data_IF_390239352619
#
_entry.id   IF_390239352619
#
_cell.length_a   1.000
_cell.length_b   1.000
_cell.length_c   1.000
_cell.angle_alpha   90.00
_cell.angle_beta   90.00
_cell.angle_gamma   90.00
#
_symmetry.space_group_name_H-M   'P 1'
#
loop_
_entity.id
_entity.type
_entity.pdbx_description
1 polymer ?
#
# COMPACT_ATOMS: atom_id res chain seq x y z
N UNK A 1 -38.16 -42.22 32.86
CA UNK A 1 -36.58 -42.74 33.52
C UNK A 1 -35.50 -43.29 32.50
N UNK A 2 -34.86 -41.89 31.69
CA UNK A 2 -33.55 -42.45 30.90
C UNK A 2 -32.35 -41.88 31.46
N UNK A 3 -31.66 -42.61 31.97
CA UNK A 3 -30.16 -42.01 32.57
C UNK A 3 -29.37 -42.02 31.16
N UNK A 4 -28.60 -40.74 30.59
CA UNK A 4 -27.93 -40.20 29.97
C UNK A 4 -26.53 -40.33 30.72
N UNK A 5 -25.83 -41.57 30.47
CA UNK A 5 -24.40 -41.62 30.87
C UNK A 5 -23.15 -40.18 30.48
N UNK A 6 -22.95 -40.11 31.37
CA UNK A 6 -21.78 -38.82 31.68
C UNK A 6 -20.14 -40.01 31.20
N UNK A 7 -19.76 -40.32 30.05
CA UNK A 7 -18.62 -40.36 29.87
C UNK A 7 -17.60 -40.37 28.99
N UNK A 8 -16.24 -39.89 29.07
CA UNK A 8 -15.81 -39.43 27.93
C UNK A 8 -15.76 -37.97 27.34
N UNK A 9 -15.45 -37.12 28.39
CA UNK A 9 -14.98 -35.54 27.34
C UNK A 9 -12.86 -35.75 28.12
N UNK A 10 -12.85 -36.48 28.99
CA UNK A 10 -11.27 -36.10 29.41
C UNK A 10 -9.82 -36.49 28.75
N UNK A 11 -10.20 -37.88 27.40
CA UNK A 11 -9.18 -37.87 26.70
C UNK A 11 -8.20 -37.06 25.74
N UNK A 12 -9.30 -36.38 25.22
CA UNK A 12 -8.81 -35.89 24.11
C UNK A 12 -8.13 -34.45 24.09
N UNK A 13 -8.05 -34.05 25.12
CA UNK A 13 -7.31 -32.51 25.49
C UNK A 13 -5.84 -32.84 25.81
N UNK A 14 -5.30 -33.97 26.19
CA UNK A 14 -4.06 -34.44 27.13
C UNK A 14 -3.04 -34.52 25.89
N UNK A 15 -3.78 -35.17 24.32
CA UNK A 15 -3.02 -35.77 23.50
C UNK A 15 -2.66 -34.55 22.52
N UNK A 16 -3.39 -32.92 22.47
CA UNK A 16 -3.34 -32.06 21.34
C UNK A 16 -2.33 -31.02 22.48
N UNK A 17 -1.81 -30.79 23.55
CA UNK A 17 -1.08 -30.03 24.42
C UNK A 17 0.43 -31.04 24.71
N UNK A 18 0.60 -32.47 24.33
CA UNK A 18 1.91 -32.95 23.91
C UNK A 18 2.81 -32.71 22.44
N UNK A 19 1.53 -32.48 21.37
CA UNK A 19 2.06 -32.75 20.31
C UNK A 19 2.94 -31.27 19.89
N UNK A 20 1.80 -30.06 20.57
CA UNK A 20 2.65 -28.83 20.20
C UNK A 20 3.99 -28.38 21.09
N UNK A 21 4.09 -28.67 22.26
CA UNK A 21 5.34 -28.61 22.73
C UNK A 21 6.40 -29.23 22.46
N UNK A 22 6.57 -30.77 21.71
CA UNK A 22 7.12 -31.24 20.91
C UNK A 22 7.86 -30.58 19.51
N UNK A 23 7.11 -29.81 18.61
CA UNK A 23 7.37 -29.08 17.38
C UNK A 23 8.34 -27.90 17.73
N UNK A 24 7.98 -27.07 19.16
CA UNK A 24 9.11 -26.19 19.74
C UNK A 24 10.09 -26.41 20.23
N UNK A 25 10.56 -27.88 20.29
CA UNK A 25 12.02 -28.59 21.23
C UNK A 25 13.06 -29.07 19.76
N UNK A 26 12.47 -28.74 18.70
CA UNK A 26 13.23 -29.84 17.85
C UNK A 26 13.76 -28.60 16.48
N UNK A 27 13.58 -27.35 16.70
CA UNK A 27 14.37 -26.72 15.49
C UNK A 27 15.31 -25.38 16.61
N UNK A 28 16.36 -25.33 17.05
CA UNK A 28 16.95 -24.20 17.62
C UNK A 28 17.98 -23.96 17.46
N UNK A 29 17.87 -24.79 15.69
CA UNK A 29 19.34 -24.59 14.43
C UNK A 29 19.18 -23.03 13.87
N UNK A 30 18.11 -22.77 13.92
CA UNK A 30 18.09 -21.81 11.87
C UNK A 30 17.53 -20.44 12.67
N UNK A 31 18.12 -19.87 14.07
CA UNK A 31 18.28 -18.36 14.50
C UNK A 31 19.32 -17.55 13.48
N UNK A 32 19.93 -18.00 12.67
CA UNK A 32 20.95 -17.60 12.07
C UNK A 32 20.63 -17.39 10.19
N UNK A 33 19.38 -17.94 9.79
CA UNK A 33 19.07 -17.74 8.35
C UNK A 33 19.57 -16.59 8.09
N UNK A 34 20.55 -16.06 6.83
CA UNK A 34 20.27 -14.86 5.98
C UNK A 34 19.12 -14.49 5.60
N UNK A 35 18.67 -13.54 6.39
CA UNK A 35 17.41 -12.79 5.52
C UNK A 35 17.76 -12.81 4.00
N UNK A 36 16.67 -13.31 3.32
CA UNK A 36 17.32 -12.91 1.63
C UNK A 36 17.00 -11.32 1.57
N UNK A 37 18.88 -11.22 0.82
CA UNK A 37 19.09 -9.64 0.71
C UNK A 37 18.06 -9.04 -0.34
N UNK A 38 16.65 -8.93 0.04
CA UNK A 38 16.20 -8.56 -0.91
C UNK A 38 16.42 -7.19 -1.62
N UNK A 39 16.96 -7.60 -3.29
CA UNK A 39 17.07 -6.51 -3.84
C UNK A 39 16.16 -5.34 -4.19
N UNK A 40 16.56 -4.52 -3.80
CA UNK A 40 15.96 -3.19 -3.53
C UNK A 40 16.19 -2.26 -4.81
N UNK A 41 15.15 -2.06 -5.61
CA UNK A 41 14.95 -1.52 -6.96
C UNK A 41 14.56 -0.18 -6.41
N UNK A 42 14.93 1.59 -7.06
CA UNK A 42 14.70 2.40 -6.67
C UNK A 42 13.54 2.89 -7.91
N UNK A 43 12.88 3.26 -8.00
CA UNK A 43 11.98 4.10 -9.57
C UNK A 43 11.85 5.61 -9.01
N UNK A 44 12.39 6.09 -9.94
CA UNK A 44 11.92 7.84 -9.65
C UNK A 44 10.51 8.15 -10.85
N UNK A 45 9.61 8.62 -10.51
CA UNK A 45 8.74 9.54 -11.41
C UNK A 45 8.25 10.43 -11.17
N UNK A 46 7.77 11.11 -12.24
CA UNK A 46 6.88 12.88 -12.00
C UNK A 46 5.99 12.85 -12.41
N UNK A 47 4.45 12.64 -11.51
CA UNK A 47 3.24 12.57 -12.16
C UNK A 47 3.26 14.60 -12.52
N UNK A 48 2.39 14.14 -13.42
CA UNK A 48 2.00 15.81 -13.92
C UNK A 48 0.50 16.28 -14.22
N UNK A 49 0.07 16.99 -12.47
CA UNK A 49 -0.89 17.79 -12.16
C UNK A 49 -1.61 18.80 -13.04
N UNK A 50 -0.37 19.63 -13.93
CA UNK A 50 -0.75 20.52 -14.93
C UNK A 50 -1.69 19.91 -16.37
N UNK A 51 -1.56 18.46 -15.97
CA UNK A 51 -2.19 18.26 -17.41
C UNK A 51 -2.89 16.55 -17.02
N UNK A 52 -4.07 16.08 -18.04
CA UNK A 52 -4.49 15.15 -17.64
C UNK A 52 -6.41 15.82 -16.84
N UNK A 53 -6.74 14.90 -16.32
CA UNK A 53 -8.20 14.87 -15.42
C UNK A 53 -8.09 14.91 -13.66
N UNK A 54 -8.27 16.22 -13.96
CA UNK A 54 -8.43 16.43 -11.73
C UNK A 54 -9.65 17.00 -11.72
N UNK A 55 -10.54 15.92 -10.67
CA UNK A 55 -11.98 16.41 -10.61
C UNK A 55 -12.07 16.13 -9.36
N UNK A 56 -12.78 17.48 -8.26
CA UNK A 56 -12.87 17.43 -7.19
C UNK A 56 -14.34 17.08 -7.16
N UNK A 57 -15.01 16.28 -6.06
CA UNK A 57 -16.12 16.62 -5.84
C UNK A 57 -16.65 17.02 -3.98
N UNK A 58 -17.61 18.19 -4.38
CA UNK A 58 -17.33 18.46 -2.74
C UNK A 58 -18.71 18.09 -2.46
N UNK A 59 -18.44 17.16 -1.48
CA UNK A 59 -19.70 16.18 -0.55
C UNK A 59 -19.82 17.37 0.94
N UNK A 60 -21.18 16.95 1.48
CA UNK A 60 -21.20 17.76 3.09
C UNK A 60 -21.20 19.29 2.95
N UNK A 61 -20.49 20.01 3.91
CA UNK A 61 -20.50 21.53 3.63
C UNK A 61 -19.83 21.87 2.23
N UNK A 62 -20.11 22.87 2.26
CA UNK A 62 -19.54 23.61 1.02
C UNK A 62 -18.16 23.61 1.37
N UNK A 63 -17.16 23.57 0.51
CA UNK A 63 -15.55 23.66 0.47
C UNK A 63 -14.88 22.84 1.37
N UNK A 64 -13.78 22.99 1.79
CA UNK A 64 -12.97 21.66 2.34
C UNK A 64 -13.93 21.11 3.28
N UNK A 65 -14.04 19.92 2.92
CA UNK A 65 -14.70 19.06 3.87
C UNK A 65 -14.59 17.37 4.39
N UNK A 66 -15.05 16.85 5.72
CA UNK A 66 -14.12 15.68 5.52
C UNK A 66 -15.48 14.68 4.28
N UNK A 67 -14.64 13.33 3.18
CA UNK A 67 -15.69 12.88 2.60
C UNK A 67 -15.30 13.16 1.06
N UNK A 68 -15.10 14.30 1.41
CA UNK A 68 -14.59 15.18 -0.74
C UNK A 68 -13.88 14.42 -0.84
N UNK A 69 -14.45 14.38 -2.53
CA UNK A 69 -13.45 13.37 -3.42
C UNK A 69 -12.56 13.64 -4.47
N UNK A 70 -11.50 13.85 -4.55
CA UNK A 70 -10.74 14.25 -6.09
C UNK A 70 -10.41 12.57 -6.70
N UNK A 71 -10.59 13.21 -7.95
CA UNK A 71 -10.41 11.58 -9.00
C UNK A 71 -9.08 12.63 -9.92
N UNK A 72 -7.88 11.72 -10.21
CA UNK A 72 -7.75 12.06 -11.24
C UNK A 72 -6.67 11.32 -12.05
N UNK A 73 -6.65 11.24 -13.19
CA UNK A 73 -5.20 10.68 -14.42
C UNK A 73 -4.85 11.40 -15.45
N UNK A 74 -3.61 11.81 -14.61
CA UNK A 74 -2.79 12.24 -15.16
C UNK A 74 -1.44 11.89 -15.98
N UNK A 75 -0.82 12.37 -16.81
CA UNK A 75 1.10 11.50 -17.20
C UNK A 75 1.90 11.60 -15.92
N UNK A 76 2.44 10.41 -16.29
CA UNK A 76 3.82 9.93 -15.56
C UNK A 76 5.08 10.28 -16.10
N UNK A 77 5.90 11.00 -15.66
CA UNK A 77 7.16 11.01 -16.82
C UNK A 77 8.53 10.88 -15.77
N UNK A 78 9.53 10.20 -16.42
CA UNK A 78 10.58 9.81 -15.83
C UNK A 78 11.52 11.24 -15.37
N UNK A 79 12.51 11.10 -14.27
CA UNK A 79 13.58 11.89 -13.87
C UNK A 79 13.97 12.82 -15.82
N UNK A 80 14.02 12.71 -17.00
CA UNK A 80 14.23 13.42 -18.12
C UNK A 80 13.02 13.92 -18.59
N UNK A 81 11.92 14.07 -17.79
CA UNK A 81 10.50 14.67 -18.18
C UNK A 81 9.94 14.01 -19.68
N UNK A 82 10.57 12.49 -19.71
CA UNK A 82 9.76 11.46 -20.86
C UNK A 82 8.50 11.05 -20.58
N UNK A 83 7.61 11.00 -21.26
CA UNK A 83 6.27 10.16 -20.67
C UNK A 83 6.56 8.91 -20.81
N UNK A 84 6.35 8.38 -19.39
CA UNK A 84 6.34 6.47 -18.91
C UNK A 84 5.29 6.20 -18.51
N UNK A 85 3.94 6.51 -18.46
CA UNK A 85 2.77 5.86 -18.78
C UNK A 85 1.48 7.29 -17.99
N UNK A 86 0.71 6.11 -16.57
CA UNK A 86 -0.19 7.16 -16.82
C UNK A 86 -0.36 6.83 -14.82
N UNK A 87 -0.92 7.87 -13.94
CA UNK A 87 -0.53 8.04 -12.75
C UNK A 87 -2.11 8.09 -12.54
N UNK A 88 -3.22 7.11 -11.89
CA UNK A 88 -4.55 7.43 -11.87
C UNK A 88 -4.87 6.83 -10.77
N UNK A 89 -5.80 7.75 -9.91
CA UNK A 89 -6.73 7.19 -8.70
C UNK A 89 -7.61 8.38 -8.11
N UNK A 90 -7.51 8.32 -7.21
CA UNK A 90 -8.44 9.12 -6.00
C UNK A 90 -7.83 9.03 -4.56
N UNK A 91 -8.03 10.16 -3.92
CA UNK A 91 -8.22 10.40 -2.96
C UNK A 91 -9.86 11.07 -1.96
N UNK A 92 -9.51 10.83 -0.56
CA UNK A 92 -10.76 10.79 0.16
C UNK A 92 -10.23 12.10 1.15
N UNK A 93 -11.13 12.94 1.03
CA UNK A 93 -10.56 14.20 2.71
C UNK A 93 -10.92 13.02 3.55
N UNK A 94 -10.03 13.37 4.77
CA UNK A 94 -9.92 12.89 5.67
C UNK A 94 -9.93 13.64 6.84
N UNK A 95 -8.95 14.87 6.84
CA UNK A 95 -8.58 16.03 7.55
C UNK A 95 -8.47 17.30 6.66
N UNK A 96 -9.47 18.04 7.17
CA UNK A 96 -9.32 19.41 5.81
C UNK A 96 -7.83 20.13 6.45
N UNK A 97 -7.90 20.49 5.11
CA UNK A 97 -6.52 21.39 4.89
C UNK A 97 -5.18 20.76 5.78
N UNK A 98 -5.04 19.43 5.69
CA UNK A 98 -4.05 18.91 5.82
C UNK A 98 -3.98 17.27 5.53
N UNK A 99 -5.02 16.59 5.46
CA UNK A 99 -4.75 15.16 5.25
C UNK A 99 -5.74 14.30 4.42
N UNK A 100 -5.56 13.61 3.32
CA UNK A 100 -6.40 12.59 2.66
C UNK A 100 -5.65 11.22 2.64
N UNK A 101 -6.99 10.24 2.32
CA UNK A 101 -6.33 8.91 2.19
C UNK A 101 -6.61 8.58 0.74
N UNK A 102 -5.85 8.37 0.14
CA UNK A 102 -5.69 8.33 -1.49
C UNK A 102 -5.01 6.70 -1.71
N UNK A 103 -5.74 6.14 -3.14
CA UNK A 103 -5.47 5.15 -3.70
C UNK A 103 -5.13 5.50 -5.42
N UNK A 104 -3.97 4.95 -5.49
CA UNK A 104 -3.74 5.20 -7.06
C UNK A 104 -2.66 4.18 -8.03
N UNK A 105 -2.91 4.18 -8.92
CA UNK A 105 -2.21 3.04 -9.97
C UNK A 105 -1.13 3.97 -10.89
N UNK A 106 0.30 3.14 -11.06
CA UNK A 106 1.13 3.94 -12.16
C UNK A 106 1.02 3.02 -12.78
N UNK A 107 0.64 3.02 -14.16
CA UNK A 107 0.18 2.51 -15.02
C UNK A 107 1.68 2.50 -16.29
N UNK A 108 3.06 1.69 -16.26
CA UNK A 108 3.56 1.49 -16.98
C UNK A 108 4.01 0.46 -17.92
N UNK A 109 5.15 0.74 -19.09
CA UNK A 109 4.87 -0.36 -19.95
C UNK A 109 4.60 -1.58 -19.95
N UNK A 110 5.38 -2.16 -18.39
CA UNK A 110 5.63 -3.26 -18.44
C UNK A 110 4.51 -4.00 -17.25
N UNK A 111 3.82 -3.00 -16.70
CA UNK A 111 2.83 -3.77 -15.79
C UNK A 111 2.30 -1.99 -14.73
N UNK A 112 1.85 -2.85 -13.86
CA UNK A 112 1.33 -1.79 -13.25
C UNK A 112 1.45 -1.76 -11.45
N UNK A 113 1.81 -0.45 -10.41
CA UNK A 113 2.28 -0.70 -9.34
C UNK A 113 1.17 0.44 -8.69
N UNK A 114 0.66 -0.36 -7.63
CA UNK A 114 -0.58 0.52 -6.80
C UNK A 114 -0.30 0.67 -5.49
N UNK A 115 -0.27 2.00 -5.20
CA UNK A 115 -0.30 2.80 -3.94
C UNK A 115 -1.52 2.68 -2.89
N UNK A 116 -1.36 2.84 -1.72
CA UNK A 116 -2.58 3.52 -0.77
C UNK A 116 -2.18 3.95 0.46
N UNK A 117 -2.58 4.86 1.10
CA UNK A 117 -1.97 5.41 2.24
C UNK A 117 -2.73 6.72 2.36
N UNK A 118 -2.11 7.18 3.66
CA UNK A 118 -2.27 8.97 3.95
C UNK A 118 -2.01 9.85 3.50
N UNK A 119 -2.06 10.94 2.46
CA UNK A 119 -0.97 11.79 2.00
C UNK A 119 -1.24 13.34 2.33
N UNK A 120 -0.39 13.90 2.75
CA UNK A 120 -0.77 15.05 3.76
C UNK A 120 -1.01 16.45 2.02
N UNK A 121 -1.53 17.50 2.47
CA UNK A 121 -1.87 18.69 1.36
C UNK A 121 -0.18 19.00 1.84
N UNK A 122 0.74 18.99 2.64
CA UNK A 122 2.16 19.88 2.18
C UNK A 122 3.07 18.97 2.76
N UNK A 123 4.33 18.95 2.09
CA UNK A 123 5.61 18.19 2.43
C UNK A 123 5.22 16.51 1.86
N UNK A 124 6.36 15.77 2.28
CA UNK A 124 6.74 14.19 1.53
C UNK A 124 5.38 13.88 2.56
N UNK A 125 4.76 12.48 1.78
CA UNK A 125 4.35 11.48 2.28
C UNK A 125 4.64 10.72 1.79
N UNK A 126 4.69 9.33 3.21
CA UNK A 126 5.31 7.79 2.58
C UNK A 126 4.14 7.22 2.68
N UNK A 127 4.11 7.01 1.14
CA UNK A 127 2.89 5.95 0.73
C UNK A 127 3.46 4.38 0.58
N UNK A 128 3.05 3.40 1.34
CA UNK A 128 2.76 1.95 1.21
C UNK A 128 2.61 1.17 -0.01
N UNK A 129 3.31 0.73 -0.79
CA UNK A 129 3.31 0.14 -2.23
C UNK A 129 2.51 -1.22 -1.66
N UNK A 130 1.04 -1.27 -2.21
CA UNK A 130 0.22 -2.89 -1.65
C UNK A 130 -0.13 -3.45 -2.79
N UNK A 131 1.30 -3.46 -4.06
CA UNK A 131 0.96 -4.58 -5.16
C UNK A 131 0.73 -4.16 -6.30
N UNK A 132 1.35 -4.97 -7.39
CA UNK A 132 1.19 -4.10 -8.56
C UNK A 132 1.07 -5.82 -9.80
N UNK A 133 1.42 -5.34 -10.78
CA UNK A 133 1.33 -6.81 -12.33
C UNK A 133 2.35 -6.38 -12.93
N UNK A 134 2.23 -7.85 -13.97
CA UNK A 134 3.26 -7.59 -15.07
C UNK A 134 4.58 -7.80 -14.30
N UNK A 135 5.58 -7.31 -14.59
CA UNK A 135 6.57 -7.45 -14.00
C UNK A 135 6.87 -6.26 -12.38
N UNK A 136 5.66 -5.78 -12.14
CA UNK A 136 5.61 -5.70 -10.71
C UNK A 136 4.66 -6.99 -10.06
N UNK A 137 4.85 -7.83 -10.49
CA UNK A 137 3.95 -8.86 -9.63
C UNK A 137 4.19 -8.96 -8.34
N UNK A 138 3.63 -9.37 -7.68
CA UNK A 138 4.35 -9.18 -6.08
C UNK A 138 4.91 -8.39 -5.46
N UNK A 139 5.20 -7.26 -5.98
CA UNK A 139 6.03 -6.09 -5.37
C UNK A 139 5.46 -5.29 -3.81
N UNK A 140 6.67 -5.00 -3.32
CA UNK A 140 6.12 -4.31 -1.82
C UNK A 140 6.94 -3.10 -1.92
N UNK A 141 7.07 -2.29 -1.00
CA UNK A 141 7.53 -1.11 -0.91
C UNK A 141 7.14 0.12 -0.22
N UNK A 142 7.98 1.01 -0.48
CA UNK A 142 7.14 2.58 -0.18
C UNK A 142 6.98 3.38 -1.06
N UNK A 143 6.99 4.41 -1.07
CA UNK A 143 7.02 6.02 -2.28
C UNK A 143 6.35 6.59 -1.48
N UNK A 144 7.72 7.75 -1.48
CA UNK A 144 7.88 9.12 -0.88
C UNK A 144 7.17 9.75 -2.13
N UNK A 145 6.09 10.48 -2.00
CA UNK A 145 5.58 11.67 -2.79
C UNK A 145 5.49 12.55 -2.13
N UNK A 146 5.80 13.57 -2.99
CA UNK A 146 6.65 15.27 -2.49
C UNK A 146 5.83 16.13 -3.68
N UNK A 147 4.86 17.32 -3.13
CA UNK A 147 4.19 18.24 -3.90
C UNK A 147 5.36 19.14 -4.23
N UNK A 148 5.87 19.70 -5.72
CA UNK A 148 6.63 20.47 -6.03
C UNK A 148 5.53 21.79 -6.42
N UNK A 149 6.26 22.76 -6.40
CA UNK A 149 5.34 24.33 -6.45
C UNK A 149 4.86 24.62 -8.05
N UNK A 150 5.74 23.47 -9.08
CA UNK A 150 5.10 23.53 -10.33
C UNK A 150 3.60 23.23 -10.65
N UNK A 151 3.36 22.16 -9.90
CA UNK A 151 1.83 21.45 -9.76
C UNK A 151 2.30 19.75 -10.20
N UNK A 152 3.86 19.57 -9.92
CA UNK A 152 3.70 18.24 -10.20
C UNK A 152 4.15 17.47 -9.02
N UNK A 153 4.14 16.43 -9.33
CA UNK A 153 4.39 15.28 -7.43
C UNK A 153 5.91 14.02 -8.50
N UNK A 154 6.77 14.45 -7.08
CA UNK A 154 8.16 13.62 -7.30
C UNK A 154 7.56 12.31 -6.04
N UNK A 155 7.87 11.16 -7.26
CA UNK A 155 7.55 10.02 -6.32
C UNK A 155 8.45 9.48 -6.75
N UNK A 156 9.40 8.97 -5.20
CA UNK A 156 10.34 7.85 -5.35
C UNK A 156 9.83 6.40 -4.49
N UNK A 157 10.00 5.68 -5.42
CA UNK A 157 9.91 4.79 -4.83
C UNK A 157 10.44 3.07 -4.61
N UNK A 158 10.82 2.77 -3.54
CA UNK A 158 11.72 1.65 -3.20
C UNK A 158 10.70 0.65 -3.05
N UNK A 159 11.72 -0.13 -3.90
CA UNK A 159 10.53 -1.62 -4.35
C UNK A 159 11.37 -2.72 -3.75
N UNK A 160 10.88 -3.54 -3.29
CA UNK A 160 11.43 -5.26 -2.67
C UNK A 160 10.67 -6.06 -2.93
#
# INVERSE_FOLDING_TARGET
>A
MNRFSLLNLSAITVVIAASYAAAWALNPANAGGDEPSHLTTTLVTIADARSGIAQGVDLGKPGDSPGDIFAFDQPLLDSNHELIGKNSGFCIRTLPGAFSECQWTLTLANGTITVAGRESDTGTSMIPVIGGSGEYLLVRGVMATTPNADKTYTQILTLY
#
